data_IF_989220533097
#
_entry.id   IF_989220533097
#
_cell.length_a   1.000
_cell.length_b   1.000
_cell.length_c   1.000
_cell.angle_alpha   90.00
_cell.angle_beta   90.00
_cell.angle_gamma   90.00
#
_symmetry.space_group_name_H-M   'P 1'
#
loop_
_entity.id
_entity.type
_entity.pdbx_description
1 polymer ?
#
# COMPACT_ATOMS: atom_id res chain seq x y z
N UNK A 1 13.31 -13.89 -11.90
CA UNK A 1 12.71 -12.76 -11.29
C UNK A 1 13.33 -11.17 -11.43
N UNK A 2 12.91 -10.58 -11.04
CA UNK A 2 13.21 -9.23 -11.81
C UNK A 2 12.56 -8.22 -10.63
N UNK A 3 13.08 -7.38 -9.45
CA UNK A 3 12.72 -6.78 -8.41
C UNK A 3 12.42 -5.23 -9.03
N UNK A 4 11.15 -4.52 -9.18
CA UNK A 4 10.79 -3.17 -9.73
C UNK A 4 10.85 -2.32 -8.36
N UNK A 5 11.49 -1.20 -8.12
CA UNK A 5 11.40 -0.74 -6.83
C UNK A 5 12.49 1.05 -7.12
N UNK A 6 11.34 1.30 -7.99
CA UNK A 6 11.75 2.76 -8.79
C UNK A 6 10.54 3.44 -8.32
N UNK A 7 10.47 5.04 -8.70
CA UNK A 7 9.22 5.68 -8.72
C UNK A 7 7.64 5.25 -9.12
N UNK A 8 6.77 5.53 -8.53
CA UNK A 8 5.75 4.88 -8.47
C UNK A 8 4.93 4.63 -10.37
N UNK A 9 4.84 6.01 -11.15
CA UNK A 9 4.91 6.09 -11.75
C UNK A 9 5.49 5.02 -12.55
N UNK A 10 6.38 4.49 -12.33
CA UNK A 10 7.32 3.33 -13.76
C UNK A 10 6.94 2.36 -13.73
N UNK A 11 6.57 1.63 -12.09
CA UNK A 11 5.96 0.52 -11.49
C UNK A 11 4.98 -0.64 -12.63
N UNK A 12 3.92 0.24 -13.78
CA UNK A 12 3.19 -0.58 -14.55
C UNK A 12 4.20 -0.37 -15.38
N UNK A 13 4.73 0.33 -16.47
CA UNK A 13 5.62 0.43 -17.58
C UNK A 13 6.44 -0.96 -17.37
N UNK A 14 6.96 -1.00 -16.44
CA UNK A 14 8.62 -1.65 -15.86
C UNK A 14 8.31 -3.26 -16.06
N UNK A 15 6.46 -3.46 -15.05
CA UNK A 15 6.41 -4.79 -14.89
C UNK A 15 5.74 -5.00 -15.83
N UNK A 16 5.07 -4.66 -16.62
CA UNK A 16 4.49 -5.13 -17.86
C UNK A 16 5.11 -5.43 -18.69
N UNK A 17 6.63 -4.88 -19.04
CA UNK A 17 7.07 -5.41 -19.75
C UNK A 17 7.95 -6.67 -19.60
N UNK A 18 8.10 -7.09 -18.36
CA UNK A 18 9.24 -8.08 -18.06
C UNK A 18 7.97 -9.32 -17.89
N UNK A 19 6.80 -9.38 -17.22
CA UNK A 19 5.70 -9.95 -17.62
C UNK A 19 4.88 -10.50 -18.61
N UNK A 20 5.31 -9.82 -19.61
CA UNK A 20 4.92 -10.09 -20.98
C UNK A 20 6.31 -10.98 -22.09
N UNK A 21 7.51 -10.46 -21.18
CA UNK A 21 8.79 -11.20 -21.52
C UNK A 21 8.73 -12.62 -20.92
N UNK A 22 7.88 -12.92 -20.25
CA UNK A 22 7.34 -14.41 -19.55
C UNK A 22 8.87 -14.32 -17.77
N UNK A 23 8.65 -12.98 -17.59
CA UNK A 23 9.91 -12.98 -16.23
C UNK A 23 9.03 -12.24 -15.00
N UNK A 24 9.00 -13.72 -14.00
CA UNK A 24 8.17 -13.02 -12.83
C UNK A 24 8.79 -11.88 -12.02
N UNK A 25 7.65 -10.72 -11.73
CA UNK A 25 8.07 -9.31 -11.21
C UNK A 25 7.57 -9.63 -10.00
N UNK A 26 8.55 -9.02 -8.51
CA UNK A 26 8.38 -8.54 -7.63
C UNK A 26 8.39 -6.65 -7.66
N UNK A 27 6.79 -6.35 -7.40
CA UNK A 27 6.61 -4.70 -7.55
C UNK A 27 7.22 -4.52 -6.39
N UNK A 28 7.57 -2.72 -5.89
CA UNK A 28 7.52 -2.15 -4.46
C UNK A 28 6.33 -2.13 -4.53
N UNK A 29 5.69 -1.83 -3.50
CA UNK A 29 4.04 -0.88 -2.97
C UNK A 29 4.23 0.58 -3.61
N UNK A 30 3.28 1.58 -3.66
CA UNK A 30 1.95 0.69 -4.16
C UNK A 30 2.14 0.01 -5.56
N UNK A 31 1.30 -1.07 -5.76
CA UNK A 31 1.65 -1.85 -7.01
C UNK A 31 1.72 -0.64 -8.41
N UNK A 32 1.06 -0.12 -8.45
CA UNK A 32 0.37 0.87 -9.38
C UNK A 32 -0.04 2.21 -9.38
N UNK A 33 0.09 3.22 -9.69
CA UNK A 33 -0.86 4.86 -9.48
C UNK A 33 -2.29 4.61 -9.48
N UNK A 34 -2.52 3.86 -10.60
CA UNK A 34 -3.95 3.63 -11.26
C UNK A 34 -4.63 2.51 -11.31
N UNK A 35 -6.27 2.14 -10.78
CA UNK A 35 -6.65 0.71 -10.86
C UNK A 35 -6.82 0.06 -12.21
N UNK A 36 -6.32 0.99 -13.13
CA UNK A 36 -6.87 0.52 -14.66
C UNK A 36 -5.47 -0.34 -14.65
N UNK A 37 -4.04 0.07 -14.32
CA UNK A 37 -2.92 -0.65 -14.66
C UNK A 37 -2.81 -1.46 -13.56
N UNK A 38 -3.33 -1.71 -12.41
CA UNK A 38 -3.13 -2.79 -11.53
C UNK A 38 -3.97 -3.73 -12.19
N UNK A 39 -4.98 -3.53 -12.72
CA UNK A 39 -6.04 -4.52 -13.58
C UNK A 39 -5.60 -5.22 -14.38
N UNK A 40 -4.87 -4.38 -15.42
CA UNK A 40 -4.24 -4.57 -16.25
C UNK A 40 -2.54 -5.57 -16.12
N UNK A 41 -1.85 -5.47 -15.34
CA UNK A 41 -0.47 -6.51 -14.50
C UNK A 41 -1.29 -7.43 -14.12
N UNK A 42 -2.76 -7.55 -13.56
CA UNK A 42 -3.22 -8.99 -13.44
C UNK A 42 -3.49 -9.71 -14.03
N UNK A 43 -4.13 -9.11 -15.00
CA UNK A 43 -4.60 -9.93 -16.81
C UNK A 43 -2.88 -10.20 -17.35
N UNK A 44 -2.23 -9.61 -17.65
CA UNK A 44 -0.84 -9.90 -17.91
C UNK A 44 -0.39 -10.73 -17.40
N UNK A 45 -0.05 -10.94 -16.06
CA UNK A 45 0.61 -12.27 -15.31
C UNK A 45 -0.36 -13.40 -15.67
N UNK A 46 -1.60 -13.06 -15.69
CA UNK A 46 -2.88 -14.89 -16.13
C UNK A 46 -2.39 -14.77 -17.35
N UNK A 47 -2.40 -14.07 -18.42
CA UNK A 47 -2.34 -14.23 -19.62
C UNK A 47 -0.95 -14.82 -20.30
N UNK A 48 -0.02 -14.67 -19.59
CA UNK A 48 1.55 -15.31 -19.81
C UNK A 48 2.56 -16.23 -18.69
N UNK A 49 0.95 -16.37 -17.98
CA UNK A 49 1.63 -17.34 -16.69
C UNK A 49 2.97 -16.95 -15.49
N UNK A 50 2.65 -15.82 -15.74
CA UNK A 50 4.04 -15.53 -14.69
C UNK A 50 3.20 -14.77 -13.34
N UNK A 51 3.95 -15.00 -12.59
CA UNK A 51 3.51 -14.23 -10.91
C UNK A 51 4.39 -12.86 -11.10
N UNK A 52 3.14 -11.82 -10.44
CA UNK A 52 3.28 -10.66 -10.18
C UNK A 52 3.06 -10.61 -9.21
N UNK A 53 3.88 -9.97 -8.13
CA UNK A 53 4.01 -9.70 -6.53
C UNK A 53 3.83 -8.70 -5.70
N UNK A 54 3.30 -8.30 -5.16
CA UNK A 54 3.66 -6.65 -4.58
C UNK A 54 4.38 -6.43 -3.26
N UNK A 55 5.45 -6.00 -2.79
CA UNK A 55 6.31 -6.13 -1.49
C UNK A 55 5.67 -5.29 -0.64
N UNK A 56 4.63 -6.53 0.39
CA UNK A 56 4.33 -5.75 1.61
C UNK A 56 5.54 -6.32 2.68
N UNK A 57 6.40 -5.98 2.49
CA UNK A 57 7.40 -6.60 3.31
C UNK A 57 7.48 -7.17 4.70
N UNK A 58 6.16 -5.82 5.70
CA UNK A 58 5.89 -6.24 7.18
C UNK A 58 5.30 -7.92 7.28
N UNK A 59 4.24 -7.69 6.36
CA UNK A 59 3.59 -9.09 6.53
C UNK A 59 4.39 -10.45 6.80
N UNK A 60 6.18 -10.52 6.20
CA UNK A 60 7.03 -11.55 6.32
C UNK A 60 7.30 -11.67 7.78
N UNK A 61 6.76 -10.75 8.56
CA UNK A 61 7.52 -10.77 9.50
C UNK A 61 7.11 -12.04 10.58
N UNK A 62 8.05 -13.28 11.42
CA UNK A 62 7.31 -13.87 12.22
C UNK A 62 6.00 -13.70 13.05
N UNK A 63 6.00 -12.62 13.80
CA UNK A 63 4.90 -12.02 14.74
C UNK A 63 3.78 -12.26 14.14
N UNK A 64 4.02 -11.63 12.75
CA UNK A 64 2.60 -10.82 12.13
C UNK A 64 1.84 -12.10 11.63
N UNK A 65 3.01 -12.82 11.07
CA UNK A 65 2.30 -14.38 11.03
C UNK A 65 1.49 -14.86 11.48
N UNK A 66 2.47 -14.96 12.50
CA UNK A 66 1.69 -16.06 14.12
C UNK A 66 0.51 -15.33 14.46
N UNK A 67 0.34 -13.98 14.39
CA UNK A 67 -0.84 -12.94 14.64
C UNK A 67 -1.89 -13.49 14.00
N UNK A 68 -1.69 -13.24 12.70
CA UNK A 68 -2.72 -13.58 11.46
C UNK A 68 -3.39 -15.74 11.98
N UNK A 69 -2.72 -15.68 12.22
CA UNK A 69 -2.39 -17.51 12.51
C UNK A 69 -3.68 -17.56 14.00
N UNK A 70 -3.66 -16.71 15.03
CA UNK A 70 -4.25 -17.02 16.07
C UNK A 70 -5.45 -16.03 15.85
N UNK A 71 -5.59 -15.24 15.03
CA UNK A 71 -6.45 -14.64 14.53
C UNK A 71 -7.33 -15.80 13.66
N UNK A 72 -7.15 -16.66 13.20
CA UNK A 72 -7.56 -17.84 12.15
C UNK A 72 -8.18 -18.86 12.84
N UNK A 73 -7.18 -19.31 14.03
CA UNK A 73 -8.07 -20.24 14.60
C UNK A 73 -8.85 -20.12 15.51
N UNK A 74 -9.14 -18.60 15.42
CA UNK A 74 -10.30 -18.14 16.46
C UNK A 74 -9.38 -17.87 18.05
N UNK A 75 -8.44 -17.92 18.40
CA UNK A 75 -7.76 -17.71 20.00
C UNK A 75 -8.21 -16.65 20.26
N UNK A 76 -8.47 -15.83 19.83
CA UNK A 76 -8.71 -14.45 20.39
C UNK A 76 -10.45 -13.73 20.20
N UNK A 77 -11.19 -14.88 19.70
CA UNK A 77 -12.70 -14.93 19.46
C UNK A 77 -12.41 -14.22 17.81
N UNK A 78 -13.97 -13.32 17.81
CA UNK A 78 -14.34 -13.00 16.49
C UNK A 78 -13.53 -11.32 16.77
N UNK A 79 -12.81 -11.31 15.51
CA UNK A 79 -11.97 -9.22 15.58
C UNK A 79 -13.52 -8.72 15.25
N UNK A 80 -13.67 -7.91 15.83
CA UNK A 80 -14.72 -6.26 15.69
C UNK A 80 -14.44 -4.79 15.62
N UNK A 81 -13.22 -4.91 15.55
CA UNK A 81 -12.29 -3.76 15.41
C UNK A 81 -10.50 -3.76 15.20
N UNK A 82 -10.34 -3.50 14.51
CA UNK A 82 -8.49 -3.09 14.21
C UNK A 82 -8.08 -1.58 14.14
N UNK A 83 -7.20 -1.51 15.16
CA UNK A 83 -6.82 -0.07 15.32
C UNK A 83 -5.61 -0.25 14.57
N UNK A 84 -5.35 0.80 13.40
CA UNK A 84 -3.71 0.60 12.54
C UNK A 84 -3.04 2.28 12.83
N UNK A 85 -1.77 2.32 13.35
CA UNK A 85 -1.30 3.85 12.96
C UNK A 85 0.16 3.48 12.49
N UNK A 86 0.48 4.12 11.52
CA UNK A 86 1.48 4.32 11.01
C UNK A 86 2.19 5.50 10.79
N UNK A 87 2.49 6.40 11.68
CA UNK A 87 3.12 7.33 11.90
C UNK A 87 4.67 7.47 12.16
N UNK A 88 5.54 8.00 11.36
CA UNK A 88 7.10 8.17 11.78
C UNK A 88 7.65 9.40 11.28
N UNK A 89 7.18 10.45 11.05
CA UNK A 89 7.78 11.65 10.85
C UNK A 89 8.48 11.61 9.21
N UNK A 90 8.31 11.27 8.69
CA UNK A 90 9.04 11.11 7.69
C UNK A 90 8.86 12.23 6.29
N UNK A 91 7.30 12.86 6.49
CA UNK A 91 7.08 14.05 5.77
C UNK A 91 6.25 15.27 6.07
N UNK A 92 6.97 14.83 8.15
CA UNK A 92 6.73 16.29 8.75
C UNK A 92 7.75 17.48 8.17
N UNK A 93 8.96 17.05 7.44
CA UNK A 93 9.85 18.45 7.05
C UNK A 93 9.68 18.42 5.93
N UNK A 94 8.83 20.08 5.94
CA UNK A 94 8.83 20.56 4.34
C UNK A 94 10.27 20.48 3.13
N UNK A 95 11.29 20.62 4.23
CA UNK A 95 13.14 20.65 3.12
C UNK A 95 13.11 19.52 2.36
N UNK A 96 12.07 18.23 2.74
CA UNK A 96 12.23 16.73 2.12
C UNK A 96 11.80 17.02 0.78
N UNK A 97 10.89 17.80 0.08
CA UNK A 97 10.66 18.30 -1.22
C UNK A 97 11.87 18.70 -1.93
N UNK A 98 12.69 18.88 -1.57
CA UNK A 98 13.90 19.88 -2.25
C UNK A 98 14.96 18.29 -2.36
N UNK A 99 15.15 17.33 -1.40
CA UNK A 99 16.06 16.37 -1.46
C UNK A 99 15.48 15.27 -2.49
N UNK A 100 16.95 15.50 -3.73
CA UNK A 100 16.46 14.76 -4.93
C UNK A 100 16.23 13.05 -4.47
N UNK A 101 16.57 12.15 -3.74
CA UNK A 101 16.13 10.73 -3.30
C UNK A 101 14.97 10.86 -2.94
N UNK A 102 13.75 11.97 -2.48
CA UNK A 102 12.64 11.76 -1.96
C UNK A 102 11.38 12.26 -2.73
N UNK A 103 12.18 13.54 -3.10
CA UNK A 103 11.58 14.61 -4.16
C UNK A 103 10.12 14.21 -4.64
N UNK A 104 10.40 12.93 -5.52
CA UNK A 104 9.80 12.07 -6.16
C UNK A 104 8.26 12.27 -5.54
N UNK A 105 8.35 12.00 -4.70
CA UNK A 105 7.25 11.43 -3.52
C UNK A 105 5.79 12.58 -3.04
N UNK A 106 6.29 13.60 -3.29
CA UNK A 106 5.91 14.99 -3.25
C UNK A 106 5.18 15.41 -4.50
N UNK A 107 5.84 14.67 -5.70
CA UNK A 107 5.40 14.94 -7.10
C UNK A 107 4.34 14.35 -7.39
N UNK A 108 2.64 15.23 -7.78
CA UNK A 108 1.67 13.64 -8.32
C UNK A 108 2.20 13.39 -9.82
N UNK A 109 3.09 13.65 -10.29
CA UNK A 109 3.00 12.83 -12.24
C UNK A 109 3.77 11.58 -11.54
N UNK A 110 4.94 11.46 -10.20
CA UNK A 110 5.76 10.45 -10.31
C UNK A 110 4.94 9.66 -8.62
N UNK A 111 4.49 10.48 -7.81
CA UNK A 111 3.84 9.61 -6.80
C UNK A 111 2.62 8.95 -6.97
N UNK A 112 1.57 10.06 -8.01
CA UNK A 112 0.72 9.27 -8.48
C UNK A 112 -0.71 10.31 -7.29
N UNK A 113 -1.96 9.83 -6.95
CA UNK A 113 -2.71 10.92 -6.37
C UNK A 113 -2.46 10.81 -4.99
N UNK A 114 -1.16 10.23 -4.38
CA UNK A 114 -1.33 10.06 -2.54
C UNK A 114 -0.47 10.03 -2.37
N UNK A 115 0.50 11.12 -1.41
CA UNK A 115 1.67 10.50 -0.96
C UNK A 115 2.27 9.72 0.74
N UNK A 116 1.29 10.38 1.60
CA UNK A 116 1.68 9.11 3.11
C UNK A 116 0.44 7.97 2.77
N UNK A 117 -0.06 8.15 1.90
CA UNK A 117 -1.03 6.88 2.44
C UNK A 117 -0.87 6.12 1.46
N UNK A 118 0.03 6.39 0.22
CA UNK A 118 0.39 5.34 -0.58
C UNK A 118 1.63 5.43 -0.11
N UNK A 119 2.73 6.04 0.67
CA UNK A 119 3.75 5.58 1.02
C UNK A 119 3.94 4.25 2.19
N UNK A 120 2.61 5.00 3.38
CA UNK A 120 2.46 4.76 4.81
C UNK A 120 1.02 3.89 4.94
N UNK A 121 0.27 4.34 4.55
CA UNK A 121 -1.12 4.16 4.89
C UNK A 121 -1.50 2.89 4.23
N UNK A 122 -0.93 2.52 3.09
CA UNK A 122 -1.13 0.98 2.57
C UNK A 122 -0.60 -0.04 3.02
N UNK A 123 -0.05 0.00 3.84
CA UNK A 123 0.84 -0.47 4.77
C UNK A 123 0.24 -1.11 5.93
N UNK A 124 -0.37 0.17 6.29
CA UNK A 124 -1.58 -0.41 7.54
C UNK A 124 -2.84 -0.85 7.21
N UNK A 125 -2.90 -0.86 5.93
CA UNK A 125 -4.58 -0.97 5.10
C UNK A 125 -4.13 -2.67 5.25
N UNK A 126 -2.87 -2.79 4.58
CA UNK A 126 -2.53 -4.25 4.32
C UNK A 126 -2.65 -5.37 5.20
N UNK A 127 -1.72 -4.80 5.82
CA UNK A 127 -1.74 -5.23 7.65
C UNK A 127 -2.92 -5.80 8.40
N UNK A 128 -3.86 -5.02 8.29
CA UNK A 128 -5.42 -4.84 8.91
C UNK A 128 -6.79 -5.93 8.18
N UNK A 129 -5.91 -6.30 6.67
CA UNK A 129 -6.37 -7.06 5.80
C UNK A 129 -6.04 -8.52 6.02
N UNK A 130 -4.48 -8.51 6.27
CA UNK A 130 -3.90 -9.62 6.59
C UNK A 130 -4.09 -10.38 7.20
N UNK A 131 -4.00 -9.40 8.55
CA UNK A 131 -3.98 -10.66 9.93
C UNK A 131 -5.72 -10.92 9.83
N UNK A 132 -6.88 -9.98 9.67
CA UNK A 132 -7.84 -10.30 9.77
C UNK A 132 -8.55 -11.18 8.56
N UNK A 133 -7.72 -11.78 7.99
CA UNK A 133 -7.96 -12.31 6.86
C UNK A 133 -9.59 -12.06 6.03
N UNK A 134 -9.37 -10.18 6.14
CA UNK A 134 -11.11 -9.84 5.24
C UNK A 134 -10.65 -8.72 4.41
N UNK A 135 -11.22 -8.64 3.78
CA UNK A 135 -10.91 -7.20 2.30
C UNK A 135 -11.71 -5.69 2.78
N UNK A 136 -11.38 -5.30 2.55
CA UNK A 136 -11.71 -3.77 2.10
C UNK A 136 -12.91 -3.71 1.40
N UNK A 137 -14.16 -3.50 1.89
CA UNK A 137 -15.29 -2.81 1.28
C UNK A 137 -15.96 -2.04 1.24
N UNK A 138 -16.12 -1.30 2.25
CA UNK A 138 -16.63 0.39 2.00
C UNK A 138 -15.25 0.96 3.11
N UNK A 139 -15.11 2.31 2.20
CA UNK A 139 -14.17 2.78 3.22
C UNK A 139 -14.67 4.49 2.76
N UNK A 140 -14.14 5.41 3.65
CA UNK A 140 -13.98 6.82 4.03
C UNK A 140 -13.10 7.53 4.38
N UNK A 141 -12.27 8.52 3.99
CA UNK A 141 -11.04 8.88 4.42
C UNK A 141 -11.40 10.43 4.52
N UNK A 142 -10.66 10.94 5.04
CA UNK A 142 -10.26 12.57 5.13
C UNK A 142 -8.25 12.50 5.17
N UNK A 143 -8.01 13.31 3.77
CA UNK A 143 -6.73 13.40 3.89
C UNK A 143 -6.38 15.05 4.05
N UNK A 144 -5.26 15.59 4.63
CA UNK A 144 -4.96 16.85 4.95
C UNK A 144 -3.50 16.68 4.60
N UNK A 145 -2.96 17.97 4.05
CA UNK A 145 -1.84 18.69 3.78
C UNK A 145 -1.64 19.66 4.94
N UNK A 146 -0.94 19.35 6.24
CA UNK A 146 -0.28 20.66 6.81
C UNK A 146 0.74 20.79 6.57
N UNK A 147 1.36 20.69 5.56
CA UNK A 147 2.42 21.89 5.38
C UNK A 147 1.87 22.54 3.61
N UNK A 148 1.40 23.87 3.94
CA UNK A 148 0.46 24.44 2.77
C UNK A 148 1.25 24.39 1.45
N UNK A 149 2.79 24.30 1.58
CA UNK A 149 3.35 24.30 0.09
C UNK A 149 3.01 22.64 -0.25
N UNK A 150 2.48 21.82 -0.23
CA UNK A 150 2.55 20.49 -0.52
C UNK A 150 1.11 20.60 -1.27
N UNK A 151 1.24 19.60 -2.48
CA UNK A 151 0.27 19.29 -3.06
C UNK A 151 -0.59 17.86 -3.18
N UNK A 152 0.30 17.58 -2.36
CA UNK A 152 -0.43 15.51 -1.68
C UNK A 152 0.02 15.96 0.23
N UNK A 153 -1.30 14.95 0.33
CA UNK A 153 -1.48 15.13 1.88
C UNK A 153 -0.01 13.94 2.68
N UNK A 154 0.12 14.39 4.13
CA UNK A 154 1.06 14.50 4.72
C UNK A 154 -0.12 13.36 5.95
N UNK A 155 -1.21 14.08 6.21
CA UNK A 155 -1.41 13.10 7.16
C UNK A 155 -3.13 12.69 6.80
N UNK A 156 -3.07 11.05 6.87
CA UNK A 156 -4.88 10.48 6.23
C UNK A 156 -5.45 10.12 7.50
N UNK A 157 -6.45 9.93 7.96
CA UNK A 157 -7.33 9.21 8.57
C UNK A 157 -8.53 8.35 7.35
N UNK A 158 -8.39 7.53 7.66
CA UNK A 158 -9.37 6.07 7.05
C UNK A 158 -10.18 5.37 8.03
N UNK A 159 -11.04 5.52 7.63
CA UNK A 159 -12.44 4.44 8.02
C UNK A 159 -12.36 3.36 7.34
N UNK A 160 -12.28 1.51 7.60
CA UNK A 160 -12.76 0.60 6.95
C UNK A 160 -13.88 -0.19 7.10
N UNK A 161 -15.07 -0.51 6.31
CA UNK A 161 -15.51 -1.95 6.50
C UNK A 161 -14.96 -2.63 6.14
N UNK A 162 -14.82 -3.91 6.59
CA UNK A 162 -14.34 -5.13 5.78
C UNK A 162 -15.27 -6.21 5.63
N UNK A 163 -15.84 -6.94 4.38
CA UNK A 163 -16.40 -7.88 3.90
C UNK A 163 -17.01 -8.76 5.58
N UNK A 164 -15.86 -9.32 6.16
CA UNK A 164 -16.45 -9.48 7.43
C UNK A 164 -17.15 -9.63 8.13
N UNK A 165 -17.23 -8.29 8.69
CA UNK A 165 -17.88 -7.31 9.33
C UNK A 165 -16.79 -6.53 10.58
N UNK A 166 -15.56 -6.84 10.34
CA UNK A 166 -14.42 -6.05 10.82
C UNK A 166 -14.73 -4.90 10.84
N UNK A 167 -14.43 -3.65 11.54
CA UNK A 167 -14.26 -2.44 11.51
C UNK A 167 -12.74 -2.29 11.64
N UNK A 168 -12.20 -1.14 10.36
CA UNK A 168 -10.64 -0.27 10.77
C UNK A 168 -10.98 1.11 10.82
N UNK A 169 -10.21 1.17 12.02
CA UNK A 169 -9.45 2.82 12.21
C UNK A 169 -8.04 3.12 11.75
N UNK A 170 -7.72 3.22 10.89
CA UNK A 170 -6.60 3.84 10.34
C UNK A 170 -5.90 5.15 10.52
N UNK A 171 -5.11 5.33 10.77
CA UNK A 171 -4.06 6.89 10.75
C UNK A 171 -2.99 6.48 10.25
N UNK A 172 -2.45 7.39 9.72
CA UNK A 172 -0.65 8.07 8.97
C UNK A 172 -0.40 9.12 9.18
N UNK A 173 0.52 9.61 9.09
CA UNK A 173 1.36 10.91 9.31
C UNK A 173 2.84 10.84 9.20
#
# INVERSE_FOLDING_TARGET
LVTVATPNSTHYEISKAFLEAGINVLCEKPMTVTEAEAEDLVLTARRTGTICAVNYGYTGYALVRHMRAMVARGDIGKVRLVVAEFAHGHHANAADADNPRVRWRYDPAQAGVSAQFADCGIHALHMASFVSGQNARELSADFISAIESRKLEDDAMVNVRMDGGTTVRLWTS
#
